data_IF_568363077089
#
_entry.id   IF_568363077089
#
_cell.length_a   1.000
_cell.length_b   1.000
_cell.length_c   1.000
_cell.angle_alpha   90.00
_cell.angle_beta   90.00
_cell.angle_gamma   90.00
#
_symmetry.space_group_name_H-M   'P 1'
#
loop_
_entity.id
_entity.type
_entity.pdbx_description
1 polymer ?
#
# COMPACT_ATOMS: atom_id res chain seq x y z
N UNK A 1 -4.10 -24.91 0.16
CA UNK A 1 -4.05 -25.23 -1.09
C UNK A 1 -2.74 -23.74 -1.37
N UNK A 2 -1.69 -22.55 -1.51
CA UNK A 2 -1.07 -22.17 -1.36
C UNK A 2 -1.14 -21.36 -3.15
N UNK A 3 -2.04 -19.80 -3.17
CA UNK A 3 -1.53 -19.09 -4.42
C UNK A 3 -0.27 -18.71 -4.27
N UNK A 4 0.19 -19.19 -5.65
CA UNK A 4 1.66 -18.85 -6.01
C UNK A 4 1.57 -17.61 -6.96
N UNK A 5 0.61 -17.71 -7.41
CA UNK A 5 0.47 -15.83 -8.46
C UNK A 5 -0.57 -15.50 -8.56
N UNK A 6 -1.02 -14.50 -8.48
CA UNK A 6 -2.10 -13.69 -8.77
C UNK A 6 -2.23 -12.78 -10.13
N UNK A 7 -2.54 -13.13 -11.44
CA UNK A 7 -2.59 -11.78 -12.29
C UNK A 7 -3.82 -11.23 -12.22
N UNK A 8 -3.89 -10.07 -12.35
CA UNK A 8 -5.02 -8.72 -12.06
C UNK A 8 -4.76 -7.75 -13.75
N UNK A 9 -6.05 -7.60 -14.27
CA UNK A 9 -5.94 -6.69 -15.59
C UNK A 9 -6.95 -5.70 -15.47
N UNK A 10 -6.41 -4.63 -15.58
CA UNK A 10 -8.29 -3.56 -15.68
C UNK A 10 -8.14 -3.10 -16.67
N UNK A 11 -8.93 -1.80 -17.16
CA UNK A 11 -9.09 -0.74 -18.44
C UNK A 11 -10.22 -0.26 -17.89
N UNK A 12 -10.37 0.91 -18.54
CA UNK A 12 -11.45 2.21 -18.86
C UNK A 12 -11.21 2.77 -16.93
N UNK A 13 -10.29 2.70 -16.65
CA UNK A 13 -10.16 3.27 -15.28
C UNK A 13 -10.94 5.10 -14.98
N UNK A 14 -11.30 5.49 -14.39
CA UNK A 14 -11.99 6.77 -13.65
C UNK A 14 -11.58 6.98 -12.46
N UNK A 15 -11.31 8.57 -12.45
CA UNK A 15 -10.79 8.92 -11.23
C UNK A 15 -11.96 8.71 -9.98
N UNK A 16 -11.31 8.53 -8.84
CA UNK A 16 -12.06 7.68 -7.22
C UNK A 16 -12.51 9.00 -7.27
N UNK A 17 -13.99 9.45 -7.42
CA UNK A 17 -14.44 10.52 -6.83
C UNK A 17 -15.36 10.76 -5.57
N UNK A 18 -15.95 9.30 -5.70
CA UNK A 18 -16.95 9.03 -5.35
C UNK A 18 -16.69 7.73 -3.79
N UNK A 19 -16.84 8.13 -2.95
CA UNK A 19 -16.60 6.94 -1.66
C UNK A 19 -18.05 5.77 -1.68
N UNK A 20 -17.88 4.77 -2.12
CA UNK A 20 -19.01 3.98 -1.92
C UNK A 20 -19.08 3.29 -0.42
N UNK A 21 -20.19 3.57 0.42
CA UNK A 21 -20.40 3.12 1.34
C UNK A 21 -20.79 1.19 1.07
N UNK A 22 -20.49 0.95 2.25
CA UNK A 22 -20.92 -0.70 2.79
C UNK A 22 -22.23 -0.46 3.43
N UNK A 23 -23.55 -1.60 3.48
CA UNK A 23 -24.42 -1.17 3.94
C UNK A 23 -24.60 -1.62 5.93
N UNK A 24 -23.53 -1.95 6.15
CA UNK A 24 -23.20 -2.71 7.70
C UNK A 24 -22.58 -1.75 8.42
N UNK A 25 -21.85 -1.08 8.11
CA UNK A 25 -20.84 -0.12 9.03
C UNK A 25 -21.60 1.62 8.98
N UNK A 26 -21.17 2.25 9.92
CA UNK A 26 -21.19 3.51 9.64
C UNK A 26 -20.85 4.35 8.97
N UNK A 27 -22.06 5.21 8.24
CA UNK A 27 -21.13 6.13 6.89
C UNK A 27 -19.86 7.14 7.58
N UNK A 28 -20.07 7.40 8.53
CA UNK A 28 -18.97 8.87 9.26
C UNK A 28 -17.55 8.02 9.67
N UNK A 29 -17.60 6.77 9.87
CA UNK A 29 -16.74 5.93 10.27
C UNK A 29 -15.54 5.94 9.22
N UNK A 30 -16.56 5.11 7.72
CA UNK A 30 -15.89 4.53 6.62
C UNK A 30 -15.44 5.92 5.76
N UNK A 31 -15.91 7.23 6.03
CA UNK A 31 -15.20 8.25 5.24
C UNK A 31 -14.27 8.87 6.10
N UNK A 32 -14.37 8.54 7.79
CA UNK A 32 -12.96 8.56 8.48
C UNK A 32 -11.93 7.63 7.87
N UNK A 33 -12.25 7.03 8.01
CA UNK A 33 -10.96 5.43 7.67
C UNK A 33 -10.43 6.24 6.45
N UNK A 34 -11.73 6.47 5.22
CA UNK A 34 -10.96 6.49 3.94
C UNK A 34 -9.86 8.03 3.85
N UNK A 35 -10.09 8.92 4.74
CA UNK A 35 -9.77 10.16 4.89
C UNK A 35 -8.18 9.63 5.51
N UNK A 36 -8.32 8.86 6.40
CA UNK A 36 -7.18 8.03 7.30
C UNK A 36 -6.50 7.32 5.85
N UNK A 37 -6.70 6.51 5.27
CA UNK A 37 -5.75 5.93 4.08
C UNK A 37 -5.30 7.05 3.19
N UNK A 38 -5.79 8.25 2.87
CA UNK A 38 -5.26 9.21 1.85
C UNK A 38 -4.23 10.24 2.96
N UNK A 39 -4.59 9.81 4.33
CA UNK A 39 -3.35 10.68 4.87
C UNK A 39 -1.98 9.68 5.16
N UNK A 40 -2.16 8.23 4.89
CA UNK A 40 -0.59 7.32 5.01
C UNK A 40 -0.22 7.73 3.65
N UNK A 41 -1.06 7.49 3.00
CA UNK A 41 -0.50 7.68 1.32
C UNK A 41 0.03 8.93 1.26
N UNK A 42 -0.38 10.31 1.50
CA UNK A 42 0.35 11.35 1.56
C UNK A 42 1.62 11.40 2.34
N UNK A 43 1.73 10.58 3.53
CA UNK A 43 3.41 10.44 4.69
C UNK A 43 4.25 9.31 3.24
N UNK A 44 3.75 8.46 3.03
CA UNK A 44 4.54 7.39 1.89
C UNK A 44 4.67 8.30 0.62
N UNK A 45 4.12 9.34 0.07
CA UNK A 45 4.75 10.12 -1.03
C UNK A 45 5.98 11.05 -0.97
N UNK A 46 5.73 11.60 0.50
CA UNK A 46 6.56 12.43 0.66
C UNK A 46 7.79 12.01 1.62
N UNK A 47 7.84 10.75 2.27
CA UNK A 47 8.80 10.22 3.12
C UNK A 47 9.31 8.80 2.60
N UNK A 48 8.61 7.92 1.54
CA UNK A 48 9.08 6.94 0.79
C UNK A 48 8.12 5.89 1.46
N UNK A 49 7.85 4.50 1.04
CA UNK A 49 6.94 3.16 1.63
C UNK A 49 7.69 3.02 3.14
N UNK A 50 8.61 2.75 3.43
CA UNK A 50 9.00 2.36 4.86
C UNK A 50 8.65 3.19 6.12
N UNK A 51 8.56 4.69 5.66
CA UNK A 51 7.83 5.78 6.32
C UNK A 51 6.71 5.34 7.06
N UNK A 52 5.49 4.31 6.74
CA UNK A 52 5.05 4.02 7.22
C UNK A 52 4.56 2.26 6.80
N UNK A 53 4.37 1.71 7.92
CA UNK A 53 4.46 0.53 7.63
C UNK A 53 3.02 -0.30 8.93
N UNK A 54 2.58 -1.55 8.17
CA UNK A 54 1.96 -2.30 8.89
C UNK A 54 2.56 -2.83 9.86
N UNK A 55 2.32 -2.70 10.66
CA UNK A 55 3.12 -3.66 12.43
C UNK A 55 3.25 -5.40 11.75
N UNK A 56 2.48 -5.91 10.89
CA UNK A 56 2.50 -6.89 10.37
C UNK A 56 3.61 -7.42 9.43
N UNK A 57 4.29 -6.22 8.88
CA UNK A 57 5.42 -5.95 8.15
C UNK A 57 6.26 -6.61 8.77
N UNK A 58 6.34 -6.50 10.38
CA UNK A 58 7.88 -6.94 11.06
C UNK A 58 7.78 -8.64 11.53
N UNK A 59 6.70 -9.17 11.04
CA UNK A 59 6.47 -10.51 11.55
C UNK A 59 7.44 -11.89 10.38
N UNK A 60 7.93 -12.51 11.23
CA UNK A 60 8.91 -13.27 10.13
C UNK A 60 7.82 -14.21 9.10
N UNK A 61 8.83 -13.94 8.09
CA UNK A 61 8.37 -14.19 6.92
C UNK A 61 7.74 -13.22 6.38
N UNK A 62 7.39 -12.26 6.83
CA UNK A 62 7.18 -10.43 5.83
C UNK A 62 7.82 -10.25 4.88
N UNK A 63 7.74 -10.04 3.74
CA UNK A 63 8.72 -9.45 3.20
C UNK A 63 8.47 -7.93 2.23
N UNK A 64 7.36 -7.12 3.13
CA UNK A 64 6.80 -5.79 2.63
C UNK A 64 8.37 -4.56 2.98
N UNK A 65 9.09 -4.65 3.79
CA UNK A 65 10.58 -3.97 4.34
C UNK A 65 11.67 -4.46 3.31
N UNK A 66 12.09 -5.69 3.07
CA UNK A 66 12.82 -6.15 2.21
C UNK A 66 12.54 -5.51 0.52
N UNK A 67 11.47 -5.82 0.35
CA UNK A 67 10.50 -5.65 -1.16
C UNK A 67 10.58 -4.03 -1.32
N UNK A 68 10.51 -3.22 -0.40
CA UNK A 68 9.88 -1.96 -0.89
C UNK A 68 11.00 -1.31 -1.50
N UNK A 69 12.30 -1.79 -1.73
CA UNK A 69 13.30 -0.83 -2.60
C UNK A 69 13.56 -1.75 -4.36
N UNK A 70 12.72 -2.21 -4.35
CA UNK A 70 12.16 -3.68 -5.52
C UNK A 70 10.98 -2.89 -6.55
N UNK A 71 11.48 -2.79 -7.88
CA UNK A 71 10.56 -2.61 -9.05
C UNK A 71 10.26 -4.19 -9.61
N UNK A 72 9.03 -4.96 -9.62
CA UNK A 72 8.40 -5.65 -10.03
C UNK A 72 9.86 -6.78 -9.77
N UNK A 73 9.96 -7.32 -8.66
CA UNK A 73 11.25 -7.76 -8.01
C UNK A 73 12.25 -7.73 -8.88
N UNK A 74 13.00 -6.56 -8.95
CA UNK A 74 14.24 -6.71 -9.45
C UNK A 74 14.56 -4.89 -8.87
N UNK A 75 15.92 -4.89 -9.06
CA UNK A 75 16.21 -3.53 -8.72
C UNK A 75 16.64 -2.60 -9.38
N UNK A 76 15.02 -1.95 -9.46
CA UNK A 76 14.83 -0.62 -9.99
C UNK A 76 15.20 0.67 -10.40
N UNK A 77 16.73 0.79 -10.00
CA UNK A 77 17.77 2.01 -10.64
C UNK A 77 17.35 2.53 -8.99
N UNK A 78 16.67 2.14 -7.91
CA UNK A 78 16.71 2.84 -6.48
C UNK A 78 17.70 2.64 -5.97
N UNK A 79 18.19 1.79 -6.07
CA UNK A 79 19.34 1.56 -4.87
C UNK A 79 20.62 2.50 -4.51
N UNK A 80 20.02 3.21 -3.86
CA UNK A 80 20.45 4.31 -3.37
C UNK A 80 19.54 5.47 -2.47
N UNK A 81 18.05 5.36 -2.46
CA UNK A 81 17.18 6.14 -1.68
C UNK A 81 17.02 4.98 -0.24
N UNK A 82 17.34 5.26 0.69
CA UNK A 82 16.81 4.42 1.84
C UNK A 82 17.08 3.44 2.10
N UNK A 83 18.40 2.74 2.76
CA UNK A 83 18.42 1.18 2.75
C UNK A 83 19.38 2.06 4.14
N UNK A 84 19.02 2.85 5.15
CA UNK A 84 19.80 2.94 6.54
C UNK A 84 19.14 2.35 7.60
N UNK A 85 20.07 1.28 8.31
CA UNK A 85 19.46 1.31 9.85
C UNK A 85 19.38 2.40 10.63
#
# INVERSE_FOLDING_TARGET
VDVRNLGVSYGRLVWNKNLQLDLFSVPEEQIHETDMYFLIDKIRQKFGFKALIHASSLMEGATAISRASLVGGHAGGTVGLGTTK
#
